data_IF_143885856065
#
_entry.id   IF_143885856065
#
_cell.length_a   1.000
_cell.length_b   1.000
_cell.length_c   1.000
_cell.angle_alpha   90.00
_cell.angle_beta   90.00
_cell.angle_gamma   90.00
#
_symmetry.space_group_name_H-M   'P 1'
#
loop_
_entity.id
_entity.type
_entity.pdbx_description
1 polymer ?
#
# COMPACT_ATOMS: atom_id res chain seq x y z
N UNK A 1 -20.82 -20.54 38.91
CA UNK A 1 -21.10 -20.12 37.09
C UNK A 1 -20.41 -19.10 36.27
N UNK A 2 -18.89 -18.92 37.13
CA UNK A 2 -18.08 -17.47 37.02
C UNK A 2 -17.19 -18.15 36.28
N UNK A 3 -16.52 -19.15 35.87
CA UNK A 3 -15.69 -19.24 35.15
C UNK A 3 -15.16 -19.03 33.45
N UNK A 4 -17.14 -18.79 32.75
CA UNK A 4 -16.74 -18.68 31.61
C UNK A 4 -16.50 -17.10 31.47
N UNK A 5 -16.85 -16.33 32.08
CA UNK A 5 -16.92 -14.78 31.79
C UNK A 5 -15.64 -13.70 31.62
N UNK A 6 -14.89 -14.28 32.35
CA UNK A 6 -13.41 -13.60 32.36
C UNK A 6 -12.72 -14.07 30.70
N UNK A 7 -12.04 -15.69 30.48
CA UNK A 7 -11.41 -15.51 29.59
C UNK A 7 -12.07 -14.74 27.99
N UNK A 8 -13.45 -14.88 28.17
CA UNK A 8 -14.23 -14.14 27.11
C UNK A 8 -14.15 -12.65 27.13
N UNK A 9 -14.28 -11.97 28.09
CA UNK A 9 -13.84 -10.61 27.95
C UNK A 9 -12.71 -10.26 28.26
N UNK A 10 -11.36 -10.92 28.28
CA UNK A 10 -10.27 -10.85 28.38
C UNK A 10 -10.00 -11.14 26.86
N UNK A 11 -10.70 -12.35 25.97
CA UNK A 11 -10.68 -12.13 24.12
C UNK A 11 -11.16 -10.85 23.66
N UNK A 12 -12.26 -10.46 24.23
CA UNK A 12 -13.33 -9.24 23.49
C UNK A 12 -12.15 -7.82 23.73
N UNK A 13 -11.88 -7.33 24.93
CA UNK A 13 -10.99 -6.68 25.05
C UNK A 13 -9.25 -6.38 24.46
N UNK A 14 -8.94 -8.06 24.36
CA UNK A 14 -7.79 -8.58 22.87
C UNK A 14 -8.10 -7.75 21.75
N UNK A 15 -9.37 -8.31 21.45
CA UNK A 15 -10.32 -8.07 19.84
C UNK A 15 -10.09 -6.76 20.06
N UNK A 16 -10.98 -6.17 20.98
CA UNK A 16 -11.03 -4.41 20.94
C UNK A 16 -9.85 -3.71 20.69
N UNK A 17 -8.55 -4.05 21.51
CA UNK A 17 -7.59 -3.58 21.48
C UNK A 17 -7.08 -3.53 20.44
N UNK A 18 -6.52 -5.06 19.74
CA UNK A 18 -6.53 -5.34 17.89
C UNK A 18 -6.69 -4.49 17.14
N UNK A 19 -8.13 -4.13 17.39
CA UNK A 19 -8.87 -3.17 15.86
C UNK A 19 -8.61 -1.92 16.66
N UNK A 20 -8.41 -1.68 17.70
CA UNK A 20 -8.15 0.13 18.03
C UNK A 20 -6.74 0.12 17.62
N UNK A 21 -5.62 -0.96 17.93
CA UNK A 21 -4.39 -0.54 17.19
C UNK A 21 -4.23 -0.13 15.70
N UNK A 22 -4.78 -1.50 14.80
CA UNK A 22 -5.05 -1.32 13.14
C UNK A 22 -5.83 -0.18 12.91
N UNK A 23 -6.62 0.52 13.50
CA UNK A 23 -7.68 2.19 13.31
C UNK A 23 -6.35 2.84 13.18
N UNK A 24 -5.09 3.25 14.05
CA UNK A 24 -4.27 3.99 14.25
C UNK A 24 -2.89 4.11 13.76
N UNK A 25 -2.73 3.50 12.20
CA UNK A 25 -2.18 3.53 11.47
C UNK A 25 -2.70 5.03 10.43
N UNK A 26 -2.42 6.35 10.92
CA UNK A 26 -2.59 7.56 10.58
C UNK A 26 -1.65 7.25 9.20
N UNK A 27 -1.85 7.53 7.80
CA UNK A 27 -1.35 7.28 6.15
C UNK A 27 -0.54 8.55 6.65
N UNK A 28 0.71 8.23 6.28
CA UNK A 28 1.79 8.88 5.83
C UNK A 28 1.92 10.22 5.23
N UNK A 29 1.47 10.99 5.69
CA UNK A 29 0.77 12.05 4.82
C UNK A 29 1.69 12.92 4.13
N UNK A 30 1.75 13.05 2.28
CA UNK A 30 3.21 13.47 1.99
C UNK A 30 3.53 14.69 2.30
N UNK A 31 4.27 15.35 2.77
CA UNK A 31 5.21 16.50 3.11
C UNK A 31 4.24 17.46 2.34
N UNK A 32 3.91 18.70 2.98
CA UNK A 32 3.68 19.80 1.97
C UNK A 32 4.63 20.29 1.06
N UNK A 33 4.57 20.81 -0.33
CA UNK A 33 5.58 21.42 -0.89
C UNK A 33 6.18 22.32 -0.72
N UNK A 34 7.70 22.40 -0.21
CA UNK A 34 8.01 23.75 0.23
C UNK A 34 8.77 24.42 -1.48
N UNK A 35 8.11 25.35 -1.53
CA UNK A 35 7.94 26.13 -2.67
C UNK A 35 9.18 27.00 -2.66
N UNK A 36 10.68 26.77 -2.85
CA UNK A 36 11.52 27.84 -3.29
C UNK A 36 13.04 26.99 -2.85
N UNK A 37 13.83 26.47 -3.20
CA UNK A 37 15.29 26.81 -3.08
C UNK A 37 15.96 25.85 -3.43
N UNK A 38 16.25 26.20 -5.25
CA UNK A 38 17.43 25.75 -5.98
C UNK A 38 17.85 23.86 -5.59
N UNK A 39 16.18 23.34 -5.68
CA UNK A 39 16.33 22.07 -5.66
C UNK A 39 16.55 21.38 -6.82
N UNK A 40 17.25 20.57 -7.02
CA UNK A 40 17.58 19.46 -7.54
C UNK A 40 16.08 19.05 -7.99
N UNK A 41 16.05 18.48 -9.56
CA UNK A 41 14.52 17.90 -9.77
C UNK A 41 14.45 17.02 -9.55
N UNK A 42 13.02 16.23 -8.91
CA UNK A 42 13.26 15.25 -7.89
C UNK A 42 11.95 14.24 -9.22
N UNK A 43 12.06 13.15 -9.37
CA UNK A 43 11.50 12.17 -10.11
C UNK A 43 10.67 10.53 -9.38
N UNK A 44 9.49 10.96 -9.15
CA UNK A 44 9.38 9.88 -8.25
C UNK A 44 8.40 9.02 -8.74
N UNK A 45 8.48 8.01 -8.59
CA UNK A 45 8.02 6.47 -9.09
C UNK A 45 7.21 6.13 -7.90
N UNK A 46 5.75 5.77 -8.28
CA UNK A 46 5.30 4.95 -7.19
C UNK A 46 4.57 3.93 -8.34
N UNK A 47 4.81 2.73 -7.48
CA UNK A 47 4.76 1.32 -8.22
C UNK A 47 4.48 0.05 -7.46
N UNK A 48 3.84 -0.53 -7.86
CA UNK A 48 3.01 -1.70 -7.27
C UNK A 48 4.18 -2.59 -6.80
N UNK A 49 4.49 -2.94 -5.52
CA UNK A 49 5.97 -3.52 -5.22
C UNK A 49 5.19 -5.17 -5.43
N UNK A 50 4.31 -5.79 -4.68
CA UNK A 50 3.55 -7.11 -5.14
C UNK A 50 3.39 -7.37 -6.64
N UNK A 51 3.30 -6.15 -7.59
CA UNK A 51 3.21 -6.59 -8.75
C UNK A 51 4.53 -7.26 -9.63
N UNK A 52 5.93 -7.03 -8.56
CA UNK A 52 6.89 -7.38 -9.32
C UNK A 52 7.78 -5.86 -10.34
N UNK A 53 7.18 -4.73 -10.21
CA UNK A 53 7.57 -3.58 -11.08
C UNK A 53 8.82 -3.46 -10.54
N UNK A 54 9.73 -3.93 -9.39
CA UNK A 54 10.97 -3.48 -8.89
C UNK A 54 12.10 -2.87 -10.17
N UNK A 55 12.27 -4.12 -10.84
CA UNK A 55 12.72 -4.48 -12.24
C UNK A 55 12.51 -3.58 -12.54
N UNK A 56 11.32 -2.96 -13.28
CA UNK A 56 11.43 -2.13 -14.45
C UNK A 56 12.02 -0.69 -13.74
N UNK A 57 11.50 -0.27 -12.59
CA UNK A 57 11.88 1.10 -11.84
C UNK A 57 13.58 0.63 -12.01
N UNK A 58 13.86 -0.29 -11.65
CA UNK A 58 15.52 -0.12 -11.70
C UNK A 58 15.93 0.52 -13.33
N UNK A 59 15.26 -0.42 -13.66
CA UNK A 59 15.97 -0.31 -15.37
C UNK A 59 15.72 1.18 -15.87
N UNK A 60 14.62 2.27 -15.11
CA UNK A 60 14.74 2.83 -15.22
C UNK A 60 15.60 4.27 -14.70
N UNK A 61 16.09 3.94 -13.63
CA UNK A 61 16.65 4.51 -12.69
C UNK A 61 18.31 4.65 -13.37
N UNK A 62 18.88 3.43 -13.70
CA UNK A 62 19.56 3.18 -14.65
C UNK A 62 19.75 3.70 -15.98
N UNK A 63 19.00 4.42 -16.62
CA UNK A 63 18.82 4.91 -18.17
C UNK A 63 18.87 6.69 -17.54
N UNK A 64 17.90 7.06 -16.50
CA UNK A 64 17.72 8.42 -16.13
C UNK A 64 19.61 8.72 -15.29
N UNK A 65 19.95 7.83 -14.56
CA UNK A 65 21.07 8.00 -14.04
C UNK A 65 22.33 8.62 -15.05
N UNK A 66 22.14 7.90 -16.62
CA UNK A 66 23.60 7.98 -17.11
C UNK A 66 22.83 9.28 -17.82
N UNK A 67 21.49 9.81 -18.15
CA UNK A 67 21.10 11.12 -19.11
C UNK A 67 21.42 12.43 -18.01
N UNK A 68 20.65 11.99 -16.55
CA UNK A 68 20.60 12.94 -16.11
C UNK A 68 21.27 12.81 -14.21
N UNK A 69 22.22 13.13 -14.08
CA UNK A 69 22.97 12.71 -12.98
C UNK A 69 22.45 13.66 -12.04
N UNK A 70 22.60 15.19 -12.30
CA UNK A 70 21.92 16.35 -11.34
C UNK A 70 20.58 15.85 -11.07
N UNK A 71 19.72 14.59 -11.53
CA UNK A 71 18.50 14.52 -11.27
C UNK A 71 17.89 13.67 -9.95
N UNK A 72 17.32 13.85 -9.04
CA UNK A 72 16.95 12.92 -7.73
C UNK A 72 16.44 11.77 -8.37
N UNK A 73 15.99 10.81 -8.33
CA UNK A 73 15.64 9.34 -8.54
C UNK A 73 14.96 9.24 -6.81
N UNK A 74 13.95 8.87 -6.71
CA UNK A 74 13.07 8.14 -6.20
C UNK A 74 12.05 7.09 -5.97
N UNK A 75 11.91 6.11 -5.70
CA UNK A 75 11.15 4.90 -5.46
C UNK A 75 10.41 4.55 -4.38
N UNK A 76 8.93 4.21 -4.22
CA UNK A 76 8.12 4.22 -2.96
C UNK A 76 6.95 3.13 -4.05
N UNK A 77 6.13 2.88 -2.80
CA UNK A 77 5.09 1.84 -3.40
C UNK A 77 4.04 2.35 -3.40
N UNK A 78 3.60 1.95 -4.30
CA UNK A 78 2.03 2.90 -4.87
C UNK A 78 1.03 2.33 -3.62
N UNK A 79 0.82 3.04 -3.03
CA UNK A 79 -0.35 2.87 -1.96
C UNK A 79 -1.77 2.48 -2.72
N UNK A 80 -2.67 1.50 -2.68
CA UNK A 80 -3.74 1.38 -3.94
C UNK A 80 -4.75 2.35 -3.31
N UNK A 81 -5.05 3.50 -3.92
CA UNK A 81 -6.32 4.44 -3.70
C UNK A 81 -7.77 3.56 -3.60
N UNK A 82 -8.27 4.26 -3.12
CA UNK A 82 -9.76 4.07 -3.18
C UNK A 82 -10.27 2.81 -1.70
N UNK A 83 -11.09 1.85 -2.08
CA UNK A 83 -11.62 1.07 -1.36
C UNK A 83 -11.16 -0.14 -0.82
N UNK A 84 -10.31 -0.67 -2.11
CA UNK A 84 -9.45 -1.91 -1.74
C UNK A 84 -8.29 -1.80 -0.52
N UNK A 85 -7.47 -0.82 -0.50
CA UNK A 85 -7.08 -0.58 1.35
C UNK A 85 -7.37 -0.73 2.26
N UNK A 86 -8.99 -0.14 2.37
CA UNK A 86 -9.66 -0.62 3.24
C UNK A 86 -10.09 -2.04 3.51
N UNK A 87 -10.54 -2.11 2.48
CA UNK A 87 -10.69 -3.94 2.28
C UNK A 87 -9.54 -4.88 2.68
N UNK A 88 -8.56 -4.65 2.04
CA UNK A 88 -7.47 -5.33 2.77
C UNK A 88 -7.18 -5.47 3.95
N UNK A 89 -7.29 -4.47 4.56
CA UNK A 89 -7.18 -4.23 6.10
C UNK A 89 -7.98 -4.72 6.90
N UNK A 90 -9.38 -4.84 6.70
CA UNK A 90 -10.70 -5.58 6.70
C UNK A 90 -10.30 -6.72 6.69
N UNK A 91 -9.68 -7.90 5.99
CA UNK A 91 -9.30 -9.14 5.60
C UNK A 91 -8.01 -9.18 6.37
N UNK A 92 -7.26 -9.03 6.27
CA UNK A 92 -6.31 -8.94 7.41
C UNK A 92 -6.56 -9.11 9.25
N UNK A 93 -7.80 -8.00 9.59
CA UNK A 93 -8.16 -8.18 10.33
C UNK A 93 -8.78 -9.06 10.86
N UNK A 94 -9.96 -9.53 10.11
CA UNK A 94 -10.86 -10.71 9.83
C UNK A 94 -9.97 -12.40 10.06
N UNK A 95 -8.73 -12.91 9.13
CA UNK A 95 -8.34 -13.34 8.98
C UNK A 95 -7.79 -13.58 10.40
N UNK A 96 -7.21 -12.68 11.00
CA UNK A 96 -6.73 -12.55 12.54
C UNK A 96 -7.41 -13.46 13.39
N UNK A 97 -9.14 -12.52 13.54
CA UNK A 97 -9.68 -12.74 14.70
C UNK A 97 -10.51 -14.01 14.05
N UNK A 98 -10.64 -15.01 12.74
CA UNK A 98 -11.16 -16.29 12.68
C UNK A 98 -9.71 -17.31 13.17
N UNK A 99 -8.32 -16.98 12.61
CA UNK A 99 -7.55 -17.41 13.27
C UNK A 99 -7.41 -17.64 15.02
N UNK A 100 -7.39 -16.58 15.75
CA UNK A 100 -7.57 -16.49 17.24
C UNK A 100 -8.59 -17.65 17.49
N UNK A 101 -9.97 -17.66 17.09
CA UNK A 101 -11.56 -18.20 17.50
C UNK A 101 -11.32 -19.86 17.22
N UNK A 102 -10.68 -20.40 16.37
CA UNK A 102 -10.06 -21.98 15.67
C UNK A 102 -8.88 -21.86 16.91
N UNK A 103 -7.87 -21.48 17.33
CA UNK A 103 -6.71 -21.73 18.19
C UNK A 103 -7.52 -21.98 19.36
N UNK A 104 -8.88 -20.94 19.96
CA UNK A 104 -9.83 -20.83 21.50
C UNK A 104 -10.56 -21.92 21.40
N UNK A 105 -10.47 -22.76 20.39
CA UNK A 105 -11.52 -23.46 20.31
C UNK A 105 -13.21 -22.62 20.61
N UNK A 106 -13.51 -21.02 20.84
CA UNK A 106 -14.42 -20.78 20.96
C UNK A 106 -14.78 -20.31 19.64
N UNK A 107 -16.34 -20.46 19.37
CA UNK A 107 -17.24 -20.28 18.05
C UNK A 107 -17.80 -19.13 18.34
N UNK A 108 -17.09 -18.33 17.26
CA UNK A 108 -17.69 -16.57 17.21
C UNK A 108 -19.69 -16.41 16.94
N UNK A 109 -19.96 -17.94 16.18
CA UNK A 109 -21.42 -18.04 15.67
C UNK A 109 -21.90 -18.14 17.18
N UNK A 110 -21.46 -18.44 18.89
CA UNK A 110 -22.15 -19.11 19.39
C UNK A 110 -22.63 -17.48 20.23
N UNK A 111 -21.58 -16.42 19.84
CA UNK A 111 -21.63 -15.52 20.67
C UNK A 111 -22.50 -14.61 19.85
N UNK A 112 -22.46 -14.84 18.61
CA UNK A 112 -24.15 -14.31 17.94
C UNK A 112 -25.09 -14.73 17.62
N UNK A 113 -25.48 -15.73 18.51
CA UNK A 113 -26.45 -16.87 19.20
C UNK A 113 -26.73 -17.43 17.30
N UNK A 114 -25.96 -17.59 16.72
CA UNK A 114 -26.05 -18.18 15.61
C UNK A 114 -25.82 -19.86 16.21
N UNK A 115 -26.30 -20.85 15.00
CA UNK A 115 -26.06 -22.17 15.13
C UNK A 115 -24.68 -22.43 14.49
N UNK A 116 -23.77 -23.04 15.53
CA UNK A 116 -22.64 -23.56 15.07
C UNK A 116 -22.48 -24.20 13.58
N UNK A 117 -22.04 -23.96 12.10
CA UNK A 117 -21.74 -24.61 11.36
C UNK A 117 -21.30 -26.20 11.33
N UNK A 118 -21.21 -27.44 10.52
CA UNK A 118 -20.74 -28.43 10.80
C UNK A 118 -18.98 -28.06 10.33
N UNK A 119 -18.68 -27.43 9.61
CA UNK A 119 -17.36 -27.17 8.63
C UNK A 119 -16.64 -26.31 9.96
N UNK A 120 -17.55 -25.67 11.13
CA UNK A 120 -16.78 -25.04 11.68
C UNK A 120 -16.10 -25.97 12.70
N UNK A 121 -17.01 -27.19 13.03
CA UNK A 121 -16.41 -28.24 13.87
C UNK A 121 -14.91 -28.75 13.18
N UNK A 122 -14.96 -28.98 11.88
CA UNK A 122 -13.94 -29.68 10.97
C UNK A 122 -12.68 -28.92 11.24
N UNK A 123 -12.89 -27.39 11.50
CA UNK A 123 -11.55 -25.93 11.59
C UNK A 123 -11.34 -26.68 13.30
N UNK A 124 -11.81 -26.52 13.93
CA UNK A 124 -11.35 -27.14 15.77
C UNK A 124 -10.65 -28.46 15.57
N UNK A 125 -11.28 -29.42 14.99
CA UNK A 125 -10.55 -30.68 15.13
C UNK A 125 -9.45 -30.89 14.44
N UNK A 126 -8.90 -29.69 13.26
CA UNK A 126 -7.76 -29.74 12.93
C UNK A 126 -7.09 -28.51 12.86
N UNK A 127 -7.02 -27.82 13.97
CA UNK A 127 -6.20 -26.70 14.31
C UNK A 127 -5.24 -26.25 13.21
N UNK A 128 -4.00 -26.91 13.48
CA UNK A 128 -3.02 -26.23 12.63
C UNK A 128 -3.08 -26.66 11.21
N UNK A 129 -3.49 -27.12 10.39
CA UNK A 129 -4.07 -27.15 8.94
C UNK A 129 -5.54 -26.56 8.58
N UNK A 130 -6.42 -25.87 9.56
CA UNK A 130 -7.01 -25.03 9.55
C UNK A 130 -6.91 -23.38 9.52
N UNK A 131 -5.36 -23.65 11.07
CA UNK A 131 -4.71 -22.09 10.68
C UNK A 131 -3.58 -21.62 9.53
N UNK A 132 -2.85 -22.58 9.18
CA UNK A 132 -2.30 -22.30 8.07
C UNK A 132 -3.23 -22.08 6.37
N UNK A 133 -4.21 -23.08 6.52
CA UNK A 133 -4.70 -22.63 5.15
C UNK A 133 -5.61 -21.31 5.55
N UNK A 134 -6.06 -21.19 6.31
CA UNK A 134 -6.83 -19.77 6.35
C UNK A 134 -5.93 -18.70 6.47
N UNK A 135 -4.26 -18.83 7.15
CA UNK A 135 -3.28 -17.68 7.10
C UNK A 135 -2.71 -17.85 5.51
N UNK A 136 -2.46 -18.17 4.58
CA UNK A 136 -2.56 -18.71 3.32
C UNK A 136 -3.62 -17.98 2.36
N UNK A 137 -4.81 -18.45 2.55
CA UNK A 137 -5.63 -17.76 1.80
C UNK A 137 -6.20 -16.36 2.40
N UNK A 138 -6.02 -15.84 3.45
CA UNK A 138 -5.77 -14.53 3.86
C UNK A 138 -5.08 -14.00 2.67
N UNK A 139 -3.71 -14.24 3.31
CA UNK A 139 -2.44 -13.63 1.99
C UNK A 139 -3.10 -13.75 0.91
N UNK A 140 -3.37 -14.13 0.09
CA UNK A 140 -3.58 -14.73 -1.32
C UNK A 140 -4.62 -13.66 -1.72
N UNK A 141 -5.84 -13.64 -0.71
CA UNK A 141 -6.54 -12.16 -1.11
C UNK A 141 -5.99 -11.02 -0.77
N UNK A 142 -5.82 -10.49 0.42
CA UNK A 142 -4.87 -9.26 0.53
C UNK A 142 -3.96 -9.37 -0.69
N UNK A 143 -2.95 -10.02 -0.94
CA UNK A 143 -2.54 -9.67 -2.08
C UNK A 143 -3.08 -9.64 -3.04
N UNK A 144 -4.58 -10.07 -3.92
CA UNK A 144 -5.01 -9.78 -4.80
C UNK A 144 -5.58 -8.15 -4.66
N UNK A 145 -5.82 -7.36 -3.69
CA UNK A 145 -6.49 -6.68 -3.27
C UNK A 145 -5.40 -5.57 -3.50
N UNK A 146 -3.91 -5.54 -2.67
CA UNK A 146 -3.02 -4.80 -3.00
C UNK A 146 -2.30 -4.44 -4.54
N UNK A 147 -2.20 -6.08 -5.14
CA UNK A 147 -1.96 -5.85 -6.55
C UNK A 147 -2.82 -5.03 -7.53
N UNK A 148 -2.55 -3.64 -7.28
CA UNK A 148 -3.20 -2.73 -8.32
C UNK A 148 -2.57 -2.54 -9.54
N UNK A 149 -1.24 -3.08 -9.63
CA UNK A 149 -0.75 -3.25 -11.12
C UNK A 149 -0.10 -1.61 -11.41
N UNK A 150 -0.38 -0.92 -10.58
CA UNK A 150 -0.06 0.74 -10.84
C UNK A 150 1.79 0.94 -11.24
N UNK A 151 2.26 2.06 -12.08
CA UNK A 151 3.26 2.45 -12.14
C UNK A 151 3.06 4.13 -12.54
N UNK A 152 3.02 4.67 -11.44
CA UNK A 152 2.74 6.28 -12.00
C UNK A 152 4.51 6.76 -11.14
N UNK A 153 4.31 8.24 -12.43
CA UNK A 153 5.56 8.94 -12.53
C UNK A 153 5.33 10.07 -12.07
N UNK A 154 6.14 10.76 -11.12
CA UNK A 154 5.62 12.23 -10.98
C UNK A 154 7.36 13.40 -10.52
N UNK A 155 6.97 14.09 -11.72
CA UNK A 155 8.32 14.86 -11.70
C UNK A 155 8.24 16.48 -10.99
N UNK A 156 8.48 16.50 -9.74
CA UNK A 156 8.50 17.95 -8.77
C UNK A 156 7.27 17.52 -8.15
N UNK A 157 6.35 17.14 -8.17
CA UNK A 157 5.17 15.85 -7.17
C UNK A 157 3.97 16.59 -8.68
N UNK A 158 4.29 16.82 -9.43
CA UNK A 158 3.46 16.98 -10.68
C UNK A 158 3.33 15.53 -12.03
N UNK A 159 2.47 15.02 -11.74
CA UNK A 159 2.11 13.96 -12.58
C UNK A 159 2.62 14.00 -14.09
N UNK A 160 3.11 12.46 -14.47
CA UNK A 160 3.42 12.77 -15.95
C UNK A 160 3.36 11.62 -16.29
N UNK A 161 2.75 10.83 -15.80
CA UNK A 161 2.32 9.34 -16.09
C UNK A 161 1.76 8.19 -15.47
N UNK A 162 1.23 7.88 -15.92
CA UNK A 162 0.07 6.82 -15.22
C UNK A 162 -0.02 5.77 -15.80
N UNK A 163 0.43 4.57 -15.52
CA UNK A 163 0.07 2.85 -16.15
C UNK A 163 -1.32 2.72 -16.34
N UNK A 164 -2.08 2.88 -14.80
CA UNK A 164 -3.55 2.52 -14.99
C UNK A 164 -4.45 3.39 -15.91
N UNK A 165 -3.95 4.73 -16.13
CA UNK A 165 -4.29 5.46 -17.63
C UNK A 165 -4.01 5.19 -18.61
N UNK A 166 -3.44 4.53 -18.92
CA UNK A 166 -2.46 4.98 -20.35
C UNK A 166 -2.31 3.08 -20.63
N UNK A 167 -2.44 2.23 -19.54
CA UNK A 167 -2.44 0.91 -19.85
C UNK A 167 -1.04 0.29 -20.30
N UNK A 168 0.06 1.18 -19.92
CA UNK A 168 1.32 0.71 -20.48
C UNK A 168 2.24 1.14 -19.87
N UNK A 169 3.44 1.12 -20.14
CA UNK A 169 5.01 1.28 -19.35
C UNK A 169 5.45 2.34 -20.59
N UNK A 170 5.86 3.95 -19.75
CA UNK A 170 6.52 4.74 -20.64
C UNK A 170 7.53 4.35 -21.56
N UNK A 171 7.35 4.54 -23.07
CA UNK A 171 9.08 4.83 -23.42
C UNK A 171 9.94 5.75 -22.96
N UNK A 172 10.98 5.38 -23.01
CA UNK A 172 12.13 5.98 -22.14
C UNK A 172 12.27 7.66 -22.81
N UNK A 173 12.00 7.33 -23.97
CA UNK A 173 12.03 8.36 -24.76
C UNK A 173 10.86 9.64 -24.54
N UNK A 174 9.44 9.02 -24.32
CA UNK A 174 8.85 10.47 -24.16
C UNK A 174 9.08 11.18 -22.44
N UNK A 175 9.42 10.25 -21.58
CA UNK A 175 10.15 10.36 -20.41
C UNK A 175 10.81 11.75 -20.66
N UNK A 176 12.31 11.60 -21.76
CA UNK A 176 13.28 12.41 -21.39
C UNK A 176 12.82 13.74 -22.07
N UNK A 177 11.27 13.38 -22.82
CA UNK A 177 11.13 14.76 -23.58
C UNK A 177 10.49 15.40 -22.83
N UNK A 178 9.75 15.09 -21.28
CA UNK A 178 9.10 15.71 -20.41
C UNK A 178 9.73 16.13 -19.58
N UNK A 179 10.87 15.45 -18.87
CA UNK A 179 12.07 16.35 -18.33
C UNK A 179 12.72 17.15 -18.65
N UNK A 180 13.22 17.25 -20.15
CA UNK A 180 13.93 18.23 -21.26
C UNK A 180 12.77 19.73 -20.68
N UNK A 181 11.46 19.83 -21.41
CA UNK A 181 10.96 20.43 -21.19
C UNK A 181 10.68 21.21 -19.73
N UNK A 182 10.57 20.18 -18.72
CA UNK A 182 10.52 20.70 -17.32
C UNK A 182 11.99 21.46 -16.93
N UNK A 183 12.63 20.92 -17.28
CA UNK A 183 14.61 21.78 -17.29
C UNK A 183 14.56 22.98 -17.79
N UNK A 184 13.92 22.93 -19.56
CA UNK A 184 13.93 24.22 -19.84
C UNK A 184 13.13 25.59 -19.50
N UNK A 185 11.93 25.16 -18.73
CA UNK A 185 11.02 25.99 -17.94
C UNK A 185 11.41 26.59 -16.84
N UNK A 186 12.32 25.59 -15.93
CA UNK A 186 13.18 26.02 -14.84
C UNK A 186 14.43 27.20 -15.23
N UNK A 187 15.10 27.09 -16.33
CA UNK A 187 16.13 27.59 -16.73
C UNK A 187 15.47 28.94 -16.77
N UNK A 188 14.38 28.89 -17.84
CA UNK A 188 14.17 30.47 -18.25
C UNK A 188 13.09 30.89 -17.38
N UNK A 189 12.74 30.67 -16.34
CA UNK A 189 12.33 31.14 -15.31
C UNK A 189 13.46 32.20 -14.14
N UNK A 190 14.50 31.42 -14.24
CA UNK A 190 15.67 32.04 -13.53
C UNK A 190 16.34 33.08 -14.43
N UNK A 191 16.20 33.14 -15.44
CA UNK A 191 17.12 33.98 -16.77
C UNK A 191 16.22 35.32 -16.50
N UNK A 192 15.32 35.02 -15.56
CA UNK A 192 13.89 36.73 -15.69
C UNK A 192 14.84 38.04 -14.56
N UNK A 193 15.23 38.91 -14.57
CA UNK A 193 15.84 39.40 -13.22
C UNK A 193 14.90 40.98 -13.21
N UNK A 194 13.49 40.95 -14.26
CA UNK A 194 12.61 41.88 -14.43
C UNK A 194 11.62 42.11 -12.96
N UNK A 195 11.79 41.39 -11.99
CA UNK A 195 10.53 40.98 -11.11
C UNK A 195 10.76 41.81 -9.85
N UNK A 196 11.89 42.76 -9.75
CA UNK A 196 11.93 43.89 -9.22
C UNK A 196 12.56 44.98 -10.14
N UNK A 197 10.99 45.94 -9.89
CA UNK A 197 10.69 47.18 -10.38
C UNK A 197 9.74 47.94 -9.85
#
# INVERSE_FOLDING_TARGET
>A
MDSLNGRNVALLVLCLCACYALATEEGKEIPATKFGQNVAPTMTFLYCYSCGYRKAFEDYVGILGEKYPQMQVHGANYDPPGMNYYLSKIIFALKILIIVSVVSAVSPFTFLGLNTPSWWGHLQANKIYACMMIFFLGNMLEGQLVSSGAFEITLNDVPVWSKIQTGRFPAPEVLFQIIDNQLQFTEKVQENPDFVK
#
